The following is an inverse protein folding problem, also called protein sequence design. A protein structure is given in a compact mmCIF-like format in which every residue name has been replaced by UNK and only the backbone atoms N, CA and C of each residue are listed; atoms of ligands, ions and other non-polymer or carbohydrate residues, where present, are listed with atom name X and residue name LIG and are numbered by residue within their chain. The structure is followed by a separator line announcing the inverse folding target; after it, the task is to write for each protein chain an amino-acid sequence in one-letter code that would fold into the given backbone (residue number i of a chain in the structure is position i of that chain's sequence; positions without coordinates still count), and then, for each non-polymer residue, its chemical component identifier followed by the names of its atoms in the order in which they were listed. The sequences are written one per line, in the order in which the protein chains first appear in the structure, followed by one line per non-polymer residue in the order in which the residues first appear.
data_IF_298837375702
#
_entry.id   IF_298837375702
#
_cell.length_a   1.000
_cell.length_b   1.000
_cell.length_c   1.000
_cell.angle_alpha   90.00
_cell.angle_beta   90.00
_cell.angle_gamma   90.00
#
_symmetry.space_group_name_H-M   'P 1'
#
loop_
_entity.id
_entity.type
_entity.pdbx_description
1 polymer ?
#
# COMPACT_ATOMS: atom_id res chain seq x y z
N UNK A 1 -8.37 -20.99 9.21
CA UNK A 1 -7.25 -20.54 7.65
C UNK A 1 -6.69 -19.46 7.94
N UNK A 2 -5.31 -19.85 7.18
CA UNK A 2 -4.45 -18.15 7.26
C UNK A 2 -4.40 -17.79 5.54
N UNK A 3 -4.61 -16.47 5.54
CA UNK A 3 -4.85 -16.12 4.71
C UNK A 3 -3.15 -15.17 4.17
N UNK A 4 -2.18 -15.17 5.03
CA UNK A 4 -0.87 -14.84 4.86
C UNK A 4 -0.58 -15.21 3.42
N UNK A 5 0.04 -13.88 2.57
CA UNK A 5 0.31 -13.66 1.26
C UNK A 5 -0.49 -14.24 -0.10
N UNK A 6 -1.86 -14.04 0.85
CA UNK A 6 -2.77 -13.89 -0.05
C UNK A 6 -2.82 -12.85 -1.05
N UNK A 7 -4.05 -12.47 -1.56
CA UNK A 7 -4.58 -11.41 -2.44
C UNK A 7 -5.86 -11.43 -2.07
N UNK A 8 -6.64 -10.18 -1.54
CA UNK A 8 -8.03 -9.74 -1.39
C UNK A 8 -8.25 -9.03 -2.65
N UNK A 9 -9.79 -9.68 -3.55
CA UNK A 9 -9.89 -8.85 -4.53
C UNK A 9 -11.42 -8.03 -4.30
N UNK A 10 -11.55 -6.54 -4.47
CA UNK A 10 -12.82 -6.17 -4.03
C UNK A 10 -13.97 -6.95 -5.00
N UNK A 11 -14.91 -7.15 -4.45
CA UNK A 11 -16.18 -7.36 -5.20
C UNK A 11 -16.51 -6.35 -5.90
N UNK A 12 -17.07 -6.51 -7.25
CA UNK A 12 -18.49 -5.44 -7.67
C UNK A 12 -19.25 -4.95 -6.92
N UNK A 13 -19.36 -3.45 -6.12
CA UNK A 13 -20.38 -2.92 -5.52
C UNK A 13 -19.67 -3.09 -4.24
N UNK A 14 -18.18 -3.06 -4.08
CA UNK A 14 -17.74 -2.72 -2.70
C UNK A 14 -18.36 -1.26 -2.28
N UNK A 15 -19.16 -1.38 -0.78
CA UNK A 15 -19.86 -0.06 -0.33
C UNK A 15 -18.82 0.67 -0.08
N UNK A 16 -17.73 0.50 0.61
CA UNK A 16 -16.08 1.67 1.48
C UNK A 16 -15.37 1.87 -0.18
N UNK A 17 -15.76 3.14 -0.49
CA UNK A 17 -15.14 3.96 -1.45
C UNK A 17 -13.24 3.42 -1.65
N UNK A 18 -12.85 3.46 -0.25
CA UNK A 18 -11.16 3.22 -0.04
C UNK A 18 -11.06 2.01 -0.92
N UNK A 19 -11.71 1.21 -0.65
CA UNK A 19 -11.24 -0.25 -1.32
C UNK A 19 -11.73 -1.20 -2.33
N UNK A 20 -12.83 0.22 -2.94
CA UNK A 20 -13.83 -0.12 -4.25
C UNK A 20 -12.35 -0.41 -5.52
N UNK A 21 -12.52 -1.10 -6.15
CA UNK A 21 -11.83 -1.74 -7.46
C UNK A 21 -9.87 -2.10 -6.29
N UNK A 22 -9.93 -1.90 -5.29
CA UNK A 22 -9.01 -2.50 -4.70
C UNK A 22 -8.59 -3.84 -4.49
N UNK A 23 -7.22 -3.89 -4.53
CA UNK A 23 -6.58 -5.52 -5.14
C UNK A 23 -5.19 -5.44 -3.69
N UNK A 24 -5.75 -6.11 -2.10
CA UNK A 24 -4.90 -5.90 -1.03
C UNK A 24 -3.99 -7.38 -0.75
N UNK A 25 -2.76 -6.77 -0.71
CA UNK A 25 -2.28 -8.19 0.02
C UNK A 25 -1.99 -8.49 1.18
N UNK A 26 -2.06 -9.37 1.58
CA UNK A 26 -2.27 -9.89 3.13
C UNK A 26 -0.74 -10.19 3.27
N UNK A 27 -0.61 -8.87 4.24
CA UNK A 27 0.77 -9.07 4.82
C UNK A 27 1.08 -10.17 6.53
N UNK A 28 0.08 -10.14 6.91
CA UNK A 28 -0.10 -11.23 8.16
C UNK A 28 -1.28 -11.08 8.85
N UNK A 29 -2.39 -12.50 8.64
CA UNK A 29 -3.71 -12.64 9.27
C UNK A 29 -3.36 -13.93 10.41
N UNK A 30 -4.33 -13.64 11.75
CA UNK A 30 -4.48 -14.35 12.61
C UNK A 30 -5.28 -13.90 13.47
N UNK A 31 -5.76 -14.87 15.03
CA UNK A 31 -6.40 -14.28 16.09
C UNK A 31 -6.25 -13.10 16.25
N UNK A 32 -5.75 -12.27 16.57
CA UNK A 32 -5.43 -11.11 17.06
C UNK A 32 -6.16 -9.73 15.31
N UNK A 33 -6.10 -10.34 14.40
CA UNK A 33 -6.43 -9.38 13.02
C UNK A 33 -5.58 -9.75 12.07
N UNK A 34 -5.91 -8.77 11.03
CA UNK A 34 -5.40 -8.90 9.96
C UNK A 34 -4.04 -7.70 9.25
N UNK A 35 -3.26 -7.83 8.94
CA UNK A 35 -2.66 -6.62 8.45
C UNK A 35 -2.17 -6.72 6.44
N UNK A 36 -2.90 -5.58 5.99
CA UNK A 36 -2.31 -5.80 4.38
C UNK A 36 -2.17 -4.62 3.84
N UNK A 37 -2.17 -4.58 2.39
CA UNK A 37 -1.15 -3.28 1.90
C UNK A 37 -2.00 -3.37 0.25
N UNK A 38 -2.63 -2.25 0.07
CA UNK A 38 -3.32 -1.97 -1.48
C UNK A 38 -2.55 -2.02 -2.28
N UNK A 39 -2.36 -2.37 -3.51
CA UNK A 39 -1.03 -2.81 -4.21
C UNK A 39 -0.93 -1.95 -5.64
N UNK A 40 -2.98 -1.48 -6.11
CA UNK A 40 -3.22 -0.78 -6.90
C UNK A 40 -3.80 0.36 -7.36
N UNK A 41 -3.68 0.83 -5.70
CA UNK A 41 -4.06 2.51 -6.03
C UNK A 41 -3.19 3.17 -5.66
N UNK A 42 -2.35 3.64 -7.00
CA UNK A 42 -1.18 5.00 -7.21
C UNK A 42 -1.81 6.51 -6.09
N UNK A 43 -1.03 6.55 -4.87
CA UNK A 43 -1.33 8.22 -4.37
C UNK A 43 -0.72 9.48 -4.87
N UNK A 44 -1.67 9.96 -5.84
CA UNK A 44 -1.60 10.53 -6.93
C UNK A 44 -0.63 12.03 -6.42
N UNK A 45 -0.80 12.17 -5.32
CA UNK A 45 -0.31 13.73 -4.83
C UNK A 45 1.07 12.98 -3.92
N UNK A 46 1.63 12.10 -3.81
CA UNK A 46 2.93 11.86 -3.89
C UNK A 46 3.66 10.57 -3.97
N UNK A 47 5.34 11.56 -4.73
CA UNK A 47 6.24 10.95 -5.50
C UNK A 47 7.09 10.60 -4.32
N UNK A 48 7.75 9.62 -4.96
CA UNK A 48 9.11 8.93 -4.51
C UNK A 48 10.22 9.88 -3.83
N UNK A 49 10.52 10.94 -4.82
CA UNK A 49 11.78 11.99 -4.72
C UNK A 49 10.98 12.20 -3.87
N UNK A 50 10.13 12.79 -3.16
CA UNK A 50 9.83 13.83 -1.90
C UNK A 50 9.93 13.47 -0.82
N UNK A 51 9.89 12.06 -0.66
CA UNK A 51 9.52 11.02 0.57
C UNK A 51 10.84 10.51 0.79
N UNK A 52 11.88 9.68 -0.31
CA UNK A 52 13.76 10.23 -0.25
C UNK A 52 14.26 11.58 0.50
N UNK A 53 13.58 12.07 -0.24
CA UNK A 53 14.56 14.01 0.15
C UNK A 53 13.89 14.41 1.62
N UNK A 54 12.39 14.15 1.85
CA UNK A 54 12.10 14.30 3.58
C UNK A 54 13.05 13.04 4.54
N UNK A 55 13.43 12.12 3.74
CA UNK A 55 14.41 10.85 4.44
C UNK A 55 15.53 11.42 4.72
N UNK A 56 15.96 12.33 3.93
CA UNK A 56 17.67 12.38 3.27
C UNK A 56 17.99 11.14 3.13
N UNK A 57 17.52 10.37 2.78
CA UNK A 57 18.10 9.26 1.78
C UNK A 57 18.72 9.92 -0.03
N UNK A 58 19.74 9.44 0.00
CA UNK A 58 20.51 9.40 -1.70
C UNK A 58 20.29 8.60 -2.41
N UNK A 59 19.36 8.42 -3.68
CA UNK A 59 18.73 6.73 -4.24
C UNK A 59 20.16 6.20 -5.17
N UNK A 60 20.77 4.97 -4.68
CA UNK A 60 21.41 4.53 -5.48
C UNK A 60 21.32 3.10 -5.92
N UNK A 61 20.77 2.60 -7.21
CA UNK A 61 21.18 3.88 -8.41
C UNK A 61 20.17 4.60 -8.57
N UNK A 62 20.25 6.05 -9.44
CA UNK A 62 19.13 6.84 -9.51
C UNK A 62 17.99 6.59 -9.01
N UNK A 63 17.24 7.27 -8.65
CA UNK A 63 15.67 6.94 -8.54
C UNK A 63 15.10 6.74 -10.13
N UNK A 64 14.18 5.80 -10.07
CA UNK A 64 13.33 5.43 -11.16
C UNK A 64 12.04 5.47 -10.71
N UNK A 65 11.30 6.24 -11.63
CA UNK A 65 9.75 7.42 -11.56
C UNK A 65 9.45 5.71 -11.28
N UNK A 66 9.14 5.82 -9.73
CA UNK A 66 7.83 4.64 -9.23
C UNK A 66 6.88 4.92 -8.53
N UNK A 67 5.68 4.98 -9.21
CA UNK A 67 4.62 5.53 -8.31
C UNK A 67 4.48 5.21 -7.12
N UNK A 68 4.42 5.92 -5.87
CA UNK A 68 3.90 5.22 -4.59
C UNK A 68 2.58 5.36 -4.43
N UNK A 69 1.87 3.87 -4.32
CA UNK A 69 0.77 3.63 -3.44
C UNK A 69 0.40 3.78 -2.24
N UNK A 70 -1.19 4.14 -2.34
CA UNK A 70 -1.64 4.28 -0.73
C UNK A 70 -2.15 2.63 -0.30
N UNK A 71 -1.46 2.87 0.77
CA UNK A 71 -1.59 1.63 1.26
C UNK A 71 -2.97 1.16 1.83
N UNK A 72 -3.49 1.96 2.71
CA UNK A 72 -4.90 1.95 3.30
C UNK A 72 -5.16 2.78 4.19
N UNK A 73 -6.05 2.94 5.12
CA UNK A 73 -6.63 4.56 5.48
C UNK A 73 -6.01 4.58 7.02
N UNK A 74 -5.47 2.93 7.16
CA UNK A 74 -4.43 3.31 9.03
C UNK A 74 -3.04 3.52 8.36
N UNK A 75 -2.33 4.19 9.96
CA UNK A 75 -0.96 4.73 9.68
C UNK A 75 -0.29 5.10 8.49
N UNK A 76 -1.26 6.14 7.90
CA UNK A 76 -0.23 7.21 6.79
C UNK A 76 0.83 7.96 6.38
N UNK A 77 1.48 8.13 7.58
CA UNK A 77 2.28 8.32 7.87
C UNK A 77 4.12 7.44 8.03
N UNK A 78 3.74 6.11 7.43
CA UNK A 78 4.35 5.11 7.45
C UNK A 78 4.37 4.55 6.18
N UNK A 79 5.82 4.40 5.62
CA UNK A 79 6.04 4.05 4.88
C UNK A 79 6.62 2.23 4.52
N UNK A 80 5.65 1.83 3.74
CA UNK A 80 5.81 -0.21 3.87
C UNK A 80 6.29 -0.36 2.40
N UNK A 81 7.14 -1.12 2.12
CA UNK A 81 8.77 -1.62 0.92
C UNK A 81 8.15 -3.22 0.73
#
# INVERSE_FOLDING_TARGET
MDLTGKLLIAMPGMGDMRFEHSVVFLCSHGPEGAMGLIVNKPAEDVRLSDLLSQLDIVPQPPERDMPVHFGGPVESARGFV
#
